data_IF_371802283195
#
_entry.id   IF_371802283195
#
_cell.length_a   1.000
_cell.length_b   1.000
_cell.length_c   1.000
_cell.angle_alpha   90.00
_cell.angle_beta   90.00
_cell.angle_gamma   90.00
#
_symmetry.space_group_name_H-M   'P 1'
#
loop_
_entity.id
_entity.type
_entity.pdbx_description
1 polymer ?
#
# COMPACT_ATOMS: atom_id res chain seq x y z
N UNK A 1 -0.23 16.97 -12.59
CA UNK A 1 1.01 17.21 -11.91
C UNK A 1 1.48 18.75 -11.00
N UNK A 2 1.26 19.87 -11.16
CA UNK A 2 1.11 20.46 -10.77
C UNK A 2 0.10 20.90 -9.49
N UNK A 3 -0.88 20.11 -9.84
CA UNK A 3 -1.67 20.28 -8.45
C UNK A 3 -1.02 19.61 -7.18
N UNK A 4 -0.63 18.44 -7.50
CA UNK A 4 0.37 17.28 -6.54
C UNK A 4 2.02 18.28 -5.96
N UNK A 5 2.46 18.78 -7.43
CA UNK A 5 3.41 19.28 -6.69
C UNK A 5 3.38 20.41 -5.69
N UNK A 6 2.28 21.39 -5.84
CA UNK A 6 1.48 22.42 -4.28
C UNK A 6 1.42 21.46 -3.35
N UNK A 7 1.45 20.69 -3.37
CA UNK A 7 1.68 19.60 -2.04
C UNK A 7 3.06 20.04 -1.11
N UNK A 8 4.16 20.83 -1.68
CA UNK A 8 4.70 21.61 -1.39
C UNK A 8 4.57 22.61 -0.76
N UNK A 9 3.84 23.13 -1.07
CA UNK A 9 3.03 24.61 -0.07
C UNK A 9 1.94 24.58 0.45
N UNK A 10 2.08 24.32 1.54
CA UNK A 10 0.69 23.74 2.48
C UNK A 10 -0.13 24.67 2.88
N UNK A 11 -1.46 24.94 2.04
CA UNK A 11 -2.13 26.10 2.65
C UNK A 11 -3.65 25.23 2.97
N UNK A 12 -3.99 24.61 3.80
CA UNK A 12 -5.04 23.90 3.98
C UNK A 12 -5.44 22.86 2.73
N UNK A 13 -4.39 22.12 2.06
CA UNK A 13 -4.60 20.92 1.15
C UNK A 13 -4.66 20.15 2.16
N UNK A 14 -5.64 18.82 1.27
CA UNK A 14 -6.14 17.02 1.43
C UNK A 14 -5.65 16.74 -0.05
N UNK A 15 -5.13 15.66 0.31
CA UNK A 15 -5.14 15.21 -0.84
C UNK A 15 -5.30 13.66 -0.63
N UNK A 16 -6.18 12.84 -1.51
CA UNK A 16 -7.05 11.80 -1.49
C UNK A 16 -6.13 10.28 -2.06
N UNK A 17 -6.10 9.76 -1.29
CA UNK A 17 -5.11 8.37 -1.50
C UNK A 17 -6.03 7.07 -1.28
N UNK A 18 -5.45 6.28 -2.47
CA UNK A 18 -6.28 4.97 -2.32
C UNK A 18 -4.73 4.07 -2.64
N UNK A 19 -4.84 2.96 -1.78
CA UNK A 19 -3.89 1.77 -2.06
C UNK A 19 -4.58 0.49 -2.73
N UNK A 20 -3.49 -0.27 -3.24
CA UNK A 20 -3.61 -1.79 -3.90
C UNK A 20 -4.31 -2.34 -5.00
N UNK A 21 -5.47 -0.99 -5.41
CA UNK A 21 -5.62 -1.22 -6.85
C UNK A 21 -7.44 -1.51 -6.87
N UNK A 22 -7.85 -1.92 -5.68
CA UNK A 22 -9.14 -2.72 -5.65
C UNK A 22 -10.17 -1.92 -6.82
N UNK A 23 -10.41 -2.78 -7.59
CA UNK A 23 -11.78 -2.41 -8.55
C UNK A 23 -13.01 -1.55 -8.00
N UNK A 24 -13.24 -1.23 -7.13
CA UNK A 24 -14.65 -0.88 -6.58
C UNK A 24 -14.20 0.61 -6.07
N UNK A 25 -12.84 1.12 -6.09
CA UNK A 25 -12.19 2.55 -6.03
C UNK A 25 -12.43 3.03 -7.68
N UNK A 26 -11.86 2.11 -8.87
CA UNK A 26 -11.89 2.68 -9.82
C UNK A 26 -13.56 2.48 -10.73
N UNK A 27 -14.76 1.84 -9.83
CA UNK A 27 -15.75 2.05 -10.69
C UNK A 27 -16.67 2.86 -10.02
N UNK A 28 -16.41 3.06 -8.71
CA UNK A 28 -17.27 3.66 -7.89
C UNK A 28 -16.74 5.36 -7.70
N UNK A 29 -15.51 5.41 -7.08
CA UNK A 29 -15.22 6.60 -6.55
C UNK A 29 -14.17 7.70 -7.89
N UNK A 30 -13.30 6.69 -8.39
CA UNK A 30 -12.74 7.51 -9.58
C UNK A 30 -14.09 8.37 -9.92
N UNK A 31 -14.68 7.95 -10.88
CA UNK A 31 -16.29 8.60 -11.98
C UNK A 31 -16.85 9.73 -11.00
N UNK A 32 -16.78 9.24 -9.30
CA UNK A 32 -17.34 10.61 -8.76
C UNK A 32 -16.26 11.90 -8.70
N UNK A 33 -14.53 11.75 -8.56
CA UNK A 33 -13.84 12.55 -7.69
C UNK A 33 -13.58 13.46 -9.48
N UNK A 34 -13.76 12.77 -10.62
CA UNK A 34 -13.15 13.16 -11.74
C UNK A 34 -14.58 14.11 -12.08
N UNK A 35 -16.03 13.51 -11.98
CA UNK A 35 -17.25 14.70 -11.95
C UNK A 35 -16.59 15.77 -11.23
N UNK A 36 -15.80 16.14 -9.81
CA UNK A 36 -15.65 16.90 -9.06
C UNK A 36 -14.59 17.73 -9.05
N UNK A 37 -13.28 17.07 -10.36
CA UNK A 37 -12.72 17.87 -10.59
C UNK A 37 -11.29 17.98 -9.12
N UNK A 38 -11.36 16.60 -8.81
CA UNK A 38 -10.94 16.32 -7.63
C UNK A 38 -9.64 15.30 -7.93
N UNK A 39 -8.10 15.77 -7.43
CA UNK A 39 -7.67 14.94 -7.80
C UNK A 39 -7.16 13.93 -6.55
N UNK A 40 -6.76 12.16 -7.01
CA UNK A 40 -6.50 11.30 -6.49
C UNK A 40 -5.44 10.70 -7.00
N UNK A 41 -4.57 9.78 -5.66
CA UNK A 41 -3.34 9.19 -5.82
C UNK A 41 -3.58 7.44 -5.78
N UNK A 42 -3.19 6.90 -6.29
CA UNK A 42 -3.61 5.59 -6.52
C UNK A 42 -1.78 5.07 -6.11
N UNK A 43 -2.02 4.13 -5.18
CA UNK A 43 -0.50 3.18 -5.16
C UNK A 43 -1.23 2.17 -5.23
N UNK A 44 -0.28 1.41 -6.15
CA UNK A 44 -0.65 0.11 -7.41
C UNK A 44 0.18 -0.80 -6.69
N UNK A 45 -0.01 -2.14 -6.59
CA UNK A 45 0.84 -3.25 -7.06
C UNK A 45 1.27 -4.07 -7.96
N UNK A 46 1.76 -3.93 -8.85
CA UNK A 46 1.51 -4.33 -10.35
C UNK A 46 1.33 -6.24 -9.92
N UNK A 47 2.16 -6.71 -9.53
CA UNK A 47 2.03 -8.23 -9.30
C UNK A 47 0.52 -8.93 -9.62
N UNK A 48 -0.24 -8.79 -8.76
CA UNK A 48 -1.41 -9.27 -8.60
C UNK A 48 -2.61 -8.61 -9.81
N UNK A 49 -1.81 -7.42 -10.64
CA UNK A 49 -2.65 -7.13 -11.64
C UNK A 49 -2.09 -7.59 -13.10
N UNK A 50 -1.24 -7.70 -13.03
CA UNK A 50 -0.31 -8.20 -13.98
C UNK A 50 -0.16 -10.24 -14.25
N UNK A 51 -0.74 -10.56 -13.23
CA UNK A 51 -0.72 -12.29 -12.90
C UNK A 51 -1.84 -12.16 -12.43
N UNK A 52 -2.80 -11.52 -12.56
CA UNK A 52 -3.69 -12.06 -11.92
C UNK A 52 -4.24 -13.53 -11.06
N UNK A 53 -3.33 -13.09 -10.01
CA UNK A 53 -3.04 -13.49 -8.64
C UNK A 53 -3.29 -12.77 -7.51
N UNK A 54 -3.49 -13.25 -6.23
CA UNK A 54 -3.44 -12.79 -4.57
C UNK A 54 -2.54 -12.01 -4.83
N UNK A 55 -2.60 -11.35 -4.16
CA UNK A 55 -1.48 -10.55 -3.61
C UNK A 55 -0.65 -11.02 -2.49
N UNK A 56 0.60 -11.22 -1.83
CA UNK A 56 0.65 -11.94 -0.43
C UNK A 56 -0.03 -11.32 0.93
N UNK A 57 -0.50 -10.31 0.93
CA UNK A 57 -1.46 -10.08 2.61
C UNK A 57 -2.53 -10.86 2.39
N UNK A 58 -3.34 -10.87 1.11
CA UNK A 58 -4.63 -11.36 1.21
C UNK A 58 -3.95 -13.26 1.26
N UNK A 59 -2.84 -13.78 0.15
CA UNK A 59 -2.60 -14.98 1.05
C UNK A 59 -2.31 -15.29 1.71
N UNK A 60 -1.39 -14.50 2.81
CA UNK A 60 -1.13 -15.40 4.07
C UNK A 60 -2.60 -15.58 5.02
N UNK A 61 -3.31 -14.06 5.01
CA UNK A 61 -4.47 -14.12 5.76
C UNK A 61 -4.80 -14.72 5.89
N UNK A 62 -5.64 -15.00 4.34
CA UNK A 62 -6.66 -16.35 4.20
C UNK A 62 -6.22 -17.61 4.46
N UNK A 63 -4.55 -17.95 4.12
CA UNK A 63 -4.35 -19.31 5.11
C UNK A 63 -4.23 -18.90 5.85
N UNK A 64 -3.99 -18.16 6.66
CA UNK A 64 -3.94 -18.39 8.38
C UNK A 64 -5.20 -18.36 9.08
N UNK A 65 -6.67 -17.99 8.10
CA UNK A 65 -7.69 -18.49 8.80
C UNK A 65 -8.39 -19.74 8.16
N UNK A 66 -7.47 -20.00 7.14
CA UNK A 66 -8.20 -21.41 6.17
C UNK A 66 -7.86 -22.51 6.11
N UNK A 67 -6.39 -22.64 6.47
CA UNK A 67 -5.52 -23.72 6.17
C UNK A 67 -4.84 -24.42 7.06
N UNK A 68 -5.08 -25.61 7.74
CA UNK A 68 -4.65 -25.82 8.99
C UNK A 68 -2.86 -26.24 8.67
N UNK A 69 -2.31 -26.61 7.79
CA UNK A 69 -0.93 -26.54 7.92
C UNK A 69 -0.56 -25.30 7.78
N UNK A 70 -0.36 -24.03 7.55
CA UNK A 70 -0.14 -23.10 7.46
C UNK A 70 -0.38 -22.27 8.99
N UNK A 71 -1.71 -23.06 9.29
CA UNK A 71 -1.37 -22.76 11.15
C UNK A 71 -0.89 -23.38 11.79
N UNK A 72 -0.41 -24.79 11.50
CA UNK A 72 0.37 -25.53 11.88
C UNK A 72 1.91 -25.36 11.91
N UNK A 73 1.96 -24.39 10.96
CA UNK A 73 3.62 -23.90 10.49
C UNK A 73 3.83 -22.81 11.17
N UNK A 74 2.79 -22.00 11.08
CA UNK A 74 3.11 -20.70 11.95
C UNK A 74 3.26 -21.21 13.40
N UNK A 75 2.60 -21.66 13.98
CA UNK A 75 2.46 -22.35 15.36
C UNK A 75 4.52 -22.93 15.56
N UNK A 76 4.69 -23.49 14.66
CA UNK A 76 6.09 -24.29 14.91
C UNK A 76 7.27 -23.24 14.56
N UNK A 77 7.20 -22.14 13.86
CA UNK A 77 7.99 -21.52 13.42
C UNK A 77 7.53 -20.12 14.45
N UNK A 78 7.09 -20.00 15.63
CA UNK A 78 6.83 -19.46 16.34
C UNK A 78 6.12 -18.06 16.24
N UNK A 79 5.45 -17.60 14.91
CA UNK A 79 5.41 -16.66 14.46
C UNK A 79 4.06 -15.95 14.92
N UNK A 80 4.13 -14.92 15.58
CA UNK A 80 3.07 -14.02 16.53
C UNK A 80 2.38 -13.37 15.24
N UNK A 81 0.52 -13.11 15.90
CA UNK A 81 0.03 -12.39 14.88
C UNK A 81 0.33 -11.11 15.13
N UNK A 82 -0.02 -10.18 14.35
CA UNK A 82 -0.69 -10.54 12.73
C UNK A 82 0.55 -11.26 11.99
N UNK A 83 0.04 -12.42 11.40
CA UNK A 83 0.90 -13.40 10.73
C UNK A 83 1.74 -12.46 9.50
N UNK A 84 0.80 -11.67 8.55
CA UNK A 84 1.46 -10.80 7.28
C UNK A 84 2.10 -9.88 7.55
N UNK A 85 2.39 -9.47 8.70
CA UNK A 85 3.63 -8.25 9.51
C UNK A 85 4.91 -8.72 9.53
N UNK A 86 4.83 -10.49 9.80
CA UNK A 86 6.27 -10.95 10.28
C UNK A 86 6.25 -12.23 9.81
N UNK A 87 5.36 -12.60 8.08
CA UNK A 87 6.01 -13.48 7.50
C UNK A 87 7.17 -12.62 6.27
N UNK A 88 8.24 -13.24 6.22
CA UNK A 88 9.34 -12.59 5.04
C UNK A 88 9.11 -13.62 3.63
N UNK A 89 9.43 -13.06 2.43
CA UNK A 89 9.63 -14.00 1.59
C UNK A 89 10.39 -15.54 1.66
N UNK A 90 11.33 -15.57 2.15
CA UNK A 90 12.02 -16.54 3.09
C UNK A 90 11.35 -17.48 3.88
N UNK A 91 10.63 -17.21 4.65
CA UNK A 91 9.45 -17.91 5.22
C UNK A 91 8.40 -18.57 5.06
N UNK A 92 8.11 -17.72 3.95
CA UNK A 92 6.97 -18.25 2.84
C UNK A 92 7.25 -19.49 1.77
N UNK A 93 8.74 -18.96 1.16
CA UNK A 93 9.33 -19.91 0.66
C UNK A 93 9.69 -21.45 1.15
N UNK A 94 9.85 -21.11 2.76
CA UNK A 94 9.87 -22.56 3.30
C UNK A 94 9.09 -23.21 3.65
N UNK A 95 7.70 -22.20 3.89
CA UNK A 95 6.27 -23.06 3.57
C UNK A 95 6.24 -23.98 2.56
N UNK A 96 6.36 -22.70 1.25
CA UNK A 96 5.71 -23.82 0.22
C UNK A 96 6.62 -25.10 -0.32
N UNK A 97 8.17 -24.91 0.23
CA UNK A 97 9.29 -26.11 0.28
C UNK A 97 9.00 -27.16 1.31
N UNK A 98 8.13 -27.20 1.88
CA UNK A 98 7.32 -28.25 3.14
C UNK A 98 6.53 -28.74 2.68
N UNK A 99 5.37 -27.93 2.00
CA UNK A 99 3.79 -28.45 1.79
C UNK A 99 3.62 -27.89 0.54
N UNK A 100 3.95 -28.02 -0.67
CA UNK A 100 3.76 -27.44 -2.11
C UNK A 100 3.18 -26.08 -2.03
N UNK A 101 3.60 -25.88 -3.69
CA UNK A 101 2.83 -24.85 -4.22
C UNK A 101 1.21 -24.60 -3.76
N UNK A 102 0.41 -23.35 -4.05
CA UNK A 102 -0.65 -23.24 -3.87
C UNK A 102 -0.96 -23.63 -5.16
N UNK A 103 -2.10 -24.11 -5.11
CA UNK A 103 -3.27 -24.52 -6.32
C UNK A 103 -4.13 -24.03 -7.07
N UNK A 104 -4.25 -24.21 -8.29
CA UNK A 104 -5.27 -22.95 -8.38
C UNK A 104 -6.44 -23.03 -7.86
N UNK A 105 -6.91 -24.17 -7.36
CA UNK A 105 -8.45 -23.89 -6.95
C UNK A 105 -8.30 -22.71 -5.66
N UNK A 106 -6.88 -23.18 -4.54
CA UNK A 106 -6.87 -22.09 -3.82
C UNK A 106 -6.37 -20.79 -4.20
N UNK A 107 -5.83 -20.63 -4.95
CA UNK A 107 -5.49 -19.41 -5.38
C UNK A 107 -6.95 -18.92 -5.72
N UNK A 108 -7.28 -19.16 -6.49
CA UNK A 108 -9.14 -18.63 -7.22
C UNK A 108 -9.91 -18.28 -5.76
N UNK A 109 -9.99 -19.27 -4.47
CA UNK A 109 -10.45 -18.94 -3.07
C UNK A 109 -9.54 -17.86 -2.53
N UNK A 110 -8.18 -17.67 -2.89
CA UNK A 110 -7.80 -16.78 -1.87
C UNK A 110 -8.11 -14.80 -3.14
N UNK A 111 -8.26 -15.39 -4.44
CA UNK A 111 -8.56 -13.96 -4.92
C UNK A 111 -10.25 -13.61 -4.84
N UNK A 112 -11.15 -14.65 -4.41
CA UNK A 112 -12.48 -14.33 -4.12
C UNK A 112 -12.35 -13.74 -3.04
N UNK A 113 -11.73 -14.28 -1.89
CA UNK A 113 -10.87 -13.52 -0.71
C UNK A 113 -10.82 -11.82 -0.26
N UNK A 114 -9.31 -11.92 -1.00
CA UNK A 114 -8.94 -10.57 -1.54
C UNK A 114 -9.91 -9.43 -2.14
N UNK A 115 -10.76 -9.64 -3.10
CA UNK A 115 -11.52 -8.92 -4.08
C UNK A 115 -11.20 -8.84 -4.92
N UNK A 116 -12.19 -8.06 -6.15
CA UNK A 116 -11.40 -8.02 -7.58
C UNK A 116 -10.87 -6.45 -7.23
N UNK A 117 -9.29 -6.42 -8.12
CA UNK A 117 -8.84 -5.81 -8.40
C UNK A 117 -8.87 -4.84 -9.87
N UNK A 118 -8.05 -4.00 -10.05
CA UNK A 118 -8.45 -2.68 -11.56
C UNK A 118 -7.98 -4.15 -12.29
N UNK A 119 -8.48 -4.24 -14.05
CA UNK A 119 -7.53 -4.79 -14.72
C UNK A 119 -6.43 -3.43 -15.61
N UNK A 120 -5.44 -4.16 -15.95
CA UNK A 120 -4.50 -3.41 -16.94
C UNK A 120 -5.39 -2.40 -17.88
N UNK A 121 -6.42 -2.67 -18.64
CA UNK A 121 -7.47 -1.73 -19.34
C UNK A 121 -7.85 -0.80 -18.78
N UNK A 122 -8.41 -0.92 -17.66
CA UNK A 122 -8.81 0.58 -16.78
C UNK A 122 -8.27 1.26 -16.31
N UNK A 123 -7.00 0.52 -16.08
CA UNK A 123 -5.96 1.64 -15.60
C UNK A 123 -5.06 2.58 -16.98
N UNK A 124 -4.85 2.16 -18.24
CA UNK A 124 -4.94 2.73 -19.79
C UNK A 124 -6.00 3.68 -19.78
N UNK A 125 -7.40 3.45 -19.47
CA UNK A 125 -8.50 4.61 -19.16
C UNK A 125 -8.32 5.69 -18.50
N UNK A 126 -7.72 5.05 -17.29
CA UNK A 126 -7.80 5.95 -16.45
C UNK A 126 -6.63 7.00 -16.71
N UNK A 127 -5.54 6.19 -17.05
CA UNK A 127 -4.43 7.40 -17.37
C UNK A 127 -4.44 8.80 -18.42
N UNK A 128 -5.94 8.66 -18.90
CA UNK A 128 -6.08 9.92 -19.63
C UNK A 128 -6.80 10.99 -18.41
N UNK A 129 -7.18 10.52 -17.75
CA UNK A 129 -7.94 11.85 -16.43
C UNK A 129 -6.51 12.84 -15.91
N UNK A 130 -7.14 13.89 -16.35
CA UNK A 130 -6.46 14.83 -15.47
C UNK A 130 -5.96 14.92 -13.89
N UNK A 131 -7.21 13.98 -13.26
CA UNK A 131 -7.24 13.99 -11.86
C UNK A 131 -6.81 12.76 -10.87
N UNK A 132 -5.97 11.67 -11.88
CA UNK A 132 -5.90 10.12 -11.53
C UNK A 132 -4.36 9.97 -11.51
N UNK A 133 -3.15 9.72 -10.58
CA UNK A 133 -2.23 9.76 -10.43
C UNK A 133 -1.77 8.48 -10.13
N UNK A 134 -0.69 7.87 -10.20
CA UNK A 134 -0.86 6.42 -9.62
C UNK A 134 0.99 7.04 -9.60
N UNK A 135 1.10 5.90 -8.37
CA UNK A 135 2.33 6.02 -7.05
C UNK A 135 2.95 4.54 -7.41
N UNK A 136 4.18 4.28 -6.41
CA UNK A 136 4.30 3.38 -5.85
C UNK A 136 3.86 2.53 -4.81
N UNK A 137 3.57 1.16 -4.86
CA UNK A 137 3.22 -0.05 -3.84
C UNK A 137 3.92 -1.19 -3.39
N UNK A 138 4.86 -1.10 -3.83
CA UNK A 138 5.61 -2.66 -4.40
C UNK A 138 5.12 -3.18 -5.22
N UNK A 139 6.03 -4.15 -5.81
CA UNK A 139 5.40 -5.31 -6.71
C UNK A 139 4.26 -6.28 -6.33
N UNK A 140 4.89 -6.44 -5.38
CA UNK A 140 3.81 -7.48 -4.45
C UNK A 140 3.41 -7.50 -2.82
N UNK A 141 2.93 -7.00 -2.46
CA UNK A 141 2.39 -5.83 -1.40
C UNK A 141 3.19 -6.78 -0.03
N UNK A 142 4.63 -6.83 0.10
CA UNK A 142 5.46 -7.31 1.09
C UNK A 142 5.15 -6.10 1.91
N UNK A 143 5.18 -6.73 3.62
CA UNK A 143 5.74 -6.34 4.77
C UNK A 143 7.33 -5.42 4.49
N UNK A 144 7.05 -4.06 4.23
CA UNK A 144 8.25 -3.61 3.61
C UNK A 144 9.59 -4.39 5.16
N UNK A 145 9.36 -4.10 6.34
CA UNK A 145 10.16 -4.76 7.30
C UNK A 145 10.42 -5.66 7.32
N UNK A 146 9.84 -6.92 6.72
CA UNK A 146 10.27 -8.34 6.55
C UNK A 146 11.31 -8.54 5.20
N UNK A 147 11.85 -7.42 4.50
CA UNK A 147 12.45 -7.59 3.42
C UNK A 147 14.37 -7.23 3.78
N UNK A 148 14.83 -7.74 3.31
CA UNK A 148 16.21 -7.43 3.38
C UNK A 148 16.41 -6.59 2.15
N UNK A 149 17.36 -5.73 1.91
CA UNK A 149 17.59 -5.06 1.04
C UNK A 149 17.41 -4.70 -0.15
N UNK A 150 18.12 -5.99 -0.72
CA UNK A 150 18.24 -6.57 -2.07
C UNK A 150 16.55 -6.25 -2.29
N UNK A 151 15.77 -7.35 -1.58
CA UNK A 151 14.19 -7.86 -1.90
C UNK A 151 13.34 -6.57 -1.75
N UNK A 152 13.91 -5.63 -1.04
CA UNK A 152 13.11 -4.39 -1.20
C UNK A 152 13.52 -3.62 -2.27
N UNK A 153 14.62 -3.21 -2.81
CA UNK A 153 15.16 -2.74 -3.83
C UNK A 153 14.42 -3.51 -5.22
N UNK A 154 14.64 -4.48 -4.85
CA UNK A 154 13.62 -5.18 -6.24
C UNK A 154 12.28 -5.09 -6.28
N UNK A 155 11.71 -5.38 -4.98
CA UNK A 155 10.02 -5.12 -5.21
C UNK A 155 9.57 -3.56 -5.53
N UNK A 156 10.30 -2.58 -5.11
CA UNK A 156 10.22 -1.58 -5.78
C UNK A 156 10.84 -1.32 -7.76
N UNK A 157 11.72 -1.76 -7.60
CA UNK A 157 12.08 -1.18 -9.01
C UNK A 157 11.25 -1.94 -10.27
N UNK A 158 10.71 -3.47 -9.94
CA UNK A 158 10.15 -4.51 -10.58
C UNK A 158 8.89 -3.21 -10.78
N UNK A 159 8.24 -3.30 -9.37
CA UNK A 159 7.05 -2.02 -9.56
C UNK A 159 7.22 -0.77 -10.86
N UNK A 160 8.54 -0.26 -10.28
CA UNK A 160 8.38 0.86 -11.24
C UNK A 160 8.55 0.67 -12.60
N UNK A 161 8.87 -0.12 -12.81
CA UNK A 161 9.13 -0.84 -14.56
C UNK A 161 7.63 -1.22 -15.28
N UNK A 162 6.62 -1.29 -14.56
CA UNK A 162 5.43 -1.45 -15.17
C UNK A 162 5.01 -0.15 -14.77
N UNK A 163 4.88 0.84 -13.93
CA UNK A 163 4.43 1.57 -13.93
C UNK A 163 4.83 3.17 -14.30
N UNK A 164 5.85 3.03 -14.77
CA UNK A 164 6.67 4.28 -15.51
C UNK A 164 6.00 4.44 -17.09
N UNK A 165 5.28 3.77 -17.93
CA UNK A 165 4.70 3.29 -18.89
C UNK A 165 3.53 4.50 -18.87
N UNK A 166 3.14 4.67 -17.58
CA UNK A 166 1.58 5.27 -17.65
C UNK A 166 1.85 7.10 -17.69
N UNK A 167 1.16 7.62 -18.29
CA UNK A 167 1.62 9.14 -18.22
C UNK A 167 1.25 9.83 -17.15
N UNK A 168 0.03 9.57 -15.92
CA UNK A 168 0.18 9.60 -14.63
C UNK A 168 0.97 9.21 -13.92
N UNK A 169 1.72 8.36 -13.87
CA UNK A 169 2.75 8.03 -13.10
C UNK A 169 3.49 9.23 -12.71
N UNK A 170 3.35 9.26 -11.38
CA UNK A 170 4.66 10.16 -10.22
C UNK A 170 5.71 9.11 -9.71
N UNK A 171 6.55 9.49 -9.41
CA UNK A 171 7.67 8.91 -8.38
C UNK A 171 7.37 8.75 -7.00
N UNK A 172 5.75 8.60 -6.32
CA UNK A 172 5.22 8.68 -5.22
C UNK A 172 5.65 7.08 -4.88
N UNK A 173 6.03 6.89 -3.63
CA UNK A 173 5.77 5.90 -2.50
C UNK A 173 5.04 5.70 -1.51
N UNK A 174 4.32 4.56 -1.39
CA UNK A 174 3.73 4.21 0.11
C UNK A 174 4.20 3.24 0.35
N UNK A 175 4.46 3.05 1.46
CA UNK A 175 4.78 2.05 2.61
C UNK A 175 3.34 1.19 2.90
N UNK A 176 3.88 -0.40 2.24
CA UNK A 176 2.11 -1.77 2.76
C UNK A 176 2.56 -1.45 4.01
N UNK A 177 1.19 -1.51 4.13
CA UNK A 177 0.68 -0.98 5.74
C UNK A 177 0.98 -0.34 6.12
N UNK A 178 2.31 0.85 5.89
CA UNK A 178 2.25 1.87 5.97
C UNK A 178 2.81 3.04 7.79
N UNK A 179 2.45 1.56 8.47
CA UNK A 179 2.73 1.90 9.91
C UNK A 179 4.35 1.87 10.48
N UNK A 180 5.22 3.43 10.87
CA UNK A 180 6.40 3.10 11.28
C UNK A 180 6.40 2.02 12.25
N UNK A 181 7.82 1.52 12.49
CA UNK A 181 8.23 0.57 13.07
C UNK A 181 7.68 -0.51 13.13
N UNK A 182 6.95 -0.77 12.88
CA UNK A 182 5.73 -2.45 12.74
C UNK A 182 5.87 -2.57 10.95
N UNK A 183 5.93 -1.66 10.27
CA UNK A 183 5.96 -2.22 8.64
C UNK A 183 7.17 -1.54 7.69
N UNK A 184 7.58 -0.31 8.46
CA UNK A 184 9.13 -0.21 8.21
C UNK A 184 9.73 0.86 9.06
N UNK A 185 11.24 0.74 8.69
CA UNK A 185 12.13 1.60 9.78
C UNK A 185 13.01 2.49 8.91
N UNK A 186 13.82 3.68 9.62
CA UNK A 186 14.53 4.76 8.62
C UNK A 186 15.54 4.05 8.02
N UNK A 187 16.14 2.65 7.95
CA UNK A 187 16.76 2.30 6.67
C UNK A 187 16.38 2.04 5.40
N UNK A 188 14.82 1.27 5.91
CA UNK A 188 13.94 0.87 4.28
C UNK A 188 13.56 2.53 3.72
N UNK A 189 13.11 3.49 4.33
CA UNK A 189 13.29 4.60 4.40
C UNK A 189 14.11 5.47 3.33
N UNK A 190 15.74 5.15 3.67
CA UNK A 190 16.66 5.61 2.98
C UNK A 190 17.06 4.94 1.94
N UNK A 191 16.41 3.63 1.68
CA UNK A 191 16.68 2.40 1.01
C UNK A 191 15.63 3.12 -0.24
N UNK A 192 14.81 3.25 -0.09
CA UNK A 192 13.31 3.43 -1.01
C UNK A 192 14.11 5.25 -1.69
N UNK A 193 14.40 6.09 -0.63
CA UNK A 193 14.51 7.52 -1.05
C UNK A 193 15.60 7.18 -2.34
N UNK A 194 16.69 6.74 -1.54
CA UNK A 194 18.22 6.31 -2.65
C UNK A 194 17.52 6.07 -4.02
N UNK A 195 16.71 5.02 -4.05
CA UNK A 195 16.23 4.81 -5.79
C UNK A 195 15.66 5.32 -5.93
N UNK A 196 15.01 6.18 -5.61
CA UNK A 196 14.12 7.65 -6.76
C UNK A 196 12.93 7.60 -6.41
N UNK A 197 12.42 7.32 -5.08
CA UNK A 197 11.24 8.40 -4.77
C UNK A 197 11.27 9.43 -4.15
N UNK A 198 10.10 10.05 -5.17
CA UNK A 198 10.10 11.68 -4.36
C UNK A 198 9.67 12.14 -3.59
N UNK A 199 8.84 11.74 -2.91
CA UNK A 199 8.06 11.50 -2.13
C UNK A 199 7.51 10.01 -1.48
N UNK A 200 7.58 10.03 -0.17
CA UNK A 200 7.10 8.53 0.91
C UNK A 200 5.85 8.89 1.82
N UNK A 201 4.96 7.88 1.43
CA UNK A 201 4.03 8.08 2.38
C UNK A 201 3.92 6.94 3.72
N UNK A 202 3.33 7.52 4.26
CA UNK A 202 3.44 6.01 5.88
C UNK A 202 1.63 6.33 6.00
N UNK A 203 1.51 5.23 7.13
CA UNK A 203 0.28 5.43 7.26
C UNK A 203 -0.20 5.52 8.99
N UNK A 204 0.84 6.88 9.27
CA UNK A 204 1.16 6.96 10.57
C UNK A 204 -0.10 7.69 11.54
N UNK A 205 -1.38 8.14 11.12
CA UNK A 205 -2.02 8.85 11.44
C UNK A 205 -2.10 10.32 11.84
N UNK A 206 -1.11 10.80 11.38
CA UNK A 206 -0.69 12.36 11.37
C UNK A 206 -0.95 13.02 10.28
N UNK A 207 -0.62 14.75 10.37
CA UNK A 207 -1.06 15.49 9.55
C UNK A 207 0.48 16.12 9.79
N UNK A 208 0.57 16.66 8.58
CA UNK A 208 1.64 17.24 7.83
C UNK A 208 1.58 18.96 7.98
N UNK A 209 2.57 19.34 8.70
CA UNK A 209 2.36 20.60 9.18
C UNK A 209 3.75 21.59 8.32
N UNK A 210 4.51 20.89 7.91
CA UNK A 210 5.67 21.36 6.91
C UNK A 210 5.85 20.15 5.74
N UNK A 211 6.48 20.52 4.71
CA UNK A 211 6.83 20.02 3.51
C UNK A 211 8.89 19.29 3.86
N UNK A 212 9.20 19.66 4.52
CA UNK A 212 10.84 19.49 4.76
C UNK A 212 10.61 18.01 4.97
N UNK A 213 9.39 17.38 5.50
CA UNK A 213 9.23 15.94 5.91
C UNK A 213 9.87 15.33 4.81
N UNK A 214 10.76 13.96 5.26
CA UNK A 214 11.04 12.99 4.52
C UNK A 214 10.01 11.79 4.03
N UNK A 215 8.65 12.02 4.97
CA UNK A 215 7.59 11.14 4.87
C UNK A 215 6.43 11.87 5.01
N UNK A 216 5.70 11.64 4.18
CA UNK A 216 3.98 11.87 3.94
C UNK A 216 3.34 11.02 5.24
N UNK A 217 3.13 11.94 6.18
CA UNK A 217 1.83 11.22 7.31
C UNK A 217 0.42 10.91 6.69
N UNK A 218 -0.18 10.07 6.21
CA UNK A 218 -1.42 9.55 6.20
C UNK A 218 -2.79 8.89 6.90
N UNK A 219 -3.79 9.95 7.24
CA UNK A 219 -5.03 9.44 8.11
C UNK A 219 -5.48 8.19 7.08
N UNK A 220 -5.70 7.07 7.55
CA UNK A 220 -6.18 6.11 7.13
C UNK A 220 -7.76 5.97 7.52
N UNK A 221 -8.67 5.86 6.37
CA UNK A 221 -9.92 5.85 6.76
C UNK A 221 -10.42 4.71 5.83
N UNK A 222 -11.38 4.29 7.25
CA UNK A 222 -12.13 2.69 6.75
C UNK A 222 -13.81 3.14 6.88
N UNK A 223 -14.32 1.29 6.58
CA UNK A 223 -15.86 1.58 6.89
C UNK A 223 -16.54 1.95 7.75
N UNK A 224 -15.89 2.19 8.68
CA UNK A 224 -16.29 2.47 10.28
C UNK A 224 -16.68 3.65 10.23
N UNK A 225 -16.17 4.12 9.46
CA UNK A 225 -15.82 5.86 9.71
C UNK A 225 -16.62 6.72 8.55
N UNK A 226 -17.66 5.79 8.10
CA UNK A 226 -18.59 6.39 7.20
C UNK A 226 -19.70 7.23 8.17
N UNK A 227 -19.61 7.25 9.41
CA UNK A 227 -20.44 8.29 10.89
C UNK A 227 -19.30 9.39 10.51
N UNK A 228 -20.41 10.26 10.51
CA UNK A 228 -19.72 11.58 10.50
C UNK A 228 -19.23 12.26 11.74
N UNK A 229 -19.66 11.50 12.80
CA UNK A 229 -18.92 11.68 14.18
C UNK A 229 -17.41 11.47 14.40
N UNK A 230 -17.52 9.95 14.06
CA UNK A 230 -16.23 9.27 13.99
C UNK A 230 -15.16 10.13 13.17
N UNK A 231 -15.65 10.07 11.83
CA UNK A 231 -14.56 10.47 10.86
C UNK A 231 -14.21 11.97 11.37
N UNK A 232 -14.78 13.12 11.78
CA UNK A 232 -14.14 14.06 12.28
C UNK A 232 -13.71 13.81 14.05
N UNK A 233 -14.12 13.15 14.54
CA UNK A 233 -13.32 13.10 15.37
C UNK A 233 -11.77 12.08 15.46
N UNK A 234 -12.06 11.73 14.50
CA UNK A 234 -10.46 11.23 13.66
C UNK A 234 -9.83 12.26 13.22
N UNK A 235 -10.36 12.91 12.35
CA UNK A 235 -9.54 14.29 12.02
C UNK A 235 -8.67 14.89 12.94
N UNK A 236 -9.56 15.30 14.17
CA UNK A 236 -9.76 16.16 15.43
C UNK A 236 -8.00 15.57 16.03
N UNK A 237 -8.44 14.04 16.30
CA UNK A 237 -7.43 13.58 16.81
C UNK A 237 -5.70 13.46 16.13
N UNK A 238 -5.99 13.10 14.63
CA UNK A 238 -4.86 13.44 13.76
C UNK A 238 -4.11 14.85 14.29
N UNK A 239 -4.56 16.10 14.78
CA UNK A 239 -4.44 17.20 15.10
C UNK A 239 -2.97 16.85 16.11
N UNK A 240 -3.98 15.98 17.70
CA UNK A 240 -3.02 16.35 18.57
C UNK A 240 -1.84 14.92 18.52
N UNK A 241 -2.27 13.75 17.81
CA UNK A 241 -0.36 12.61 17.39
C UNK A 241 0.21 13.90 16.80
N UNK A 242 0.25 15.09 16.51
CA UNK A 242 1.29 15.80 15.98
C UNK A 242 2.54 15.89 17.01
N UNK A 243 1.85 15.72 18.14
CA UNK A 243 2.93 16.29 19.16
C UNK A 243 3.94 14.97 19.51
N UNK A 244 3.68 13.46 19.43
CA UNK A 244 4.32 12.62 19.34
C UNK A 244 5.55 12.37 18.43
N UNK A 245 7.24 12.71 18.29
CA UNK A 245 7.87 12.85 16.94
C UNK A 245 8.29 11.41 17.01
N UNK A 246 7.45 10.94 16.51
CA UNK A 246 7.79 8.85 16.13
C UNK A 246 9.01 8.42 15.26
N UNK A 247 9.69 9.59 14.77
CA UNK A 247 10.59 9.26 13.57
C UNK A 247 11.87 9.62 14.06
N UNK A 248 12.54 10.36 14.97
CA UNK A 248 13.76 10.46 16.18
C UNK A 248 13.89 9.12 16.44
N UNK A 249 14.07 8.46 16.78
CA UNK A 249 14.90 7.43 17.78
C UNK A 249 16.13 6.45 16.54
#
# INVERSE_FOLDING_TARGET
PKDIESLTNPHNSAVITFDDGYSGVFNNALPYLEKKKIPSLHFLNMYPIIEKKPNIVSTIQYLEKHNTQFQEFILAENIKKPTYLKISPQIFKKYNNQFGQLSQTELNKIMDFQGPLVNLKQLEDWDKSKYVYYGNHLFDHWNTITLDNISLEAQYLENFKYLKGYNNFINFFAFTNGQPNTCFNINNLNIIKKIGAELVFAASAGQNNTLNKTIVDRLGINSMDIDENLFFYKILRSFFNFKIKRYQK
#
